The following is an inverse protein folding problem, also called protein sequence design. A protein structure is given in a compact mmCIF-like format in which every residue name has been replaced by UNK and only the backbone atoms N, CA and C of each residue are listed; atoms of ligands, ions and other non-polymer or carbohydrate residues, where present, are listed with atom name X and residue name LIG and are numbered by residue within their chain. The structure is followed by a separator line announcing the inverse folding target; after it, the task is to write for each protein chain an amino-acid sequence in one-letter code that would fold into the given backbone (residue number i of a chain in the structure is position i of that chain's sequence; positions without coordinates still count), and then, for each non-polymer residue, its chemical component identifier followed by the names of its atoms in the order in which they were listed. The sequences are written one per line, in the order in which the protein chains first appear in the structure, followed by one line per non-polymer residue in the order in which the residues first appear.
data_IF_045495911291
#
_entry.id   IF_045495911291
#
_cell.length_a   1.000
_cell.length_b   1.000
_cell.length_c   1.000
_cell.angle_alpha   90.00
_cell.angle_beta   90.00
_cell.angle_gamma   90.00
#
_symmetry.space_group_name_H-M   'P 1'
#
loop_
_entity.id
_entity.type
_entity.pdbx_description
1 polymer ?
#
# COMPACT_ATOMS: atom_id res chain seq x y z
N UNK A 1 -45.81 18.42 -34.42
CA UNK A 1 -44.49 18.79 -34.03
C UNK A 1 -44.19 17.70 -33.15
N UNK A 2 -43.49 16.61 -33.68
CA UNK A 2 -42.11 15.81 -33.00
C UNK A 2 -42.38 15.55 -31.56
N UNK A 3 -42.32 14.08 -31.81
CA UNK A 3 -41.84 13.66 -30.70
C UNK A 3 -40.33 13.23 -30.25
N UNK A 4 -39.83 13.93 -29.35
CA UNK A 4 -38.88 12.68 -28.91
C UNK A 4 -38.66 12.08 -27.27
N UNK A 5 -39.89 11.57 -26.62
CA UNK A 5 -39.45 10.70 -25.34
C UNK A 5 -37.89 9.59 -26.32
N UNK A 6 -36.59 10.19 -25.73
CA UNK A 6 -35.37 9.41 -26.09
C UNK A 6 -35.46 7.84 -25.08
N UNK A 7 -36.07 7.04 -24.83
CA UNK A 7 -35.91 5.68 -24.32
C UNK A 7 -34.24 5.17 -24.45
N UNK A 8 -33.29 5.94 -23.09
CA UNK A 8 -32.03 5.57 -22.59
C UNK A 8 -31.99 6.75 -21.59
N UNK A 9 -32.73 6.22 -20.00
CA UNK A 9 -32.82 6.62 -19.44
C UNK A 9 -31.44 5.42 -18.36
N UNK A 10 -30.43 5.80 -18.90
CA UNK A 10 -29.24 5.51 -17.73
C UNK A 10 -29.12 6.27 -16.94
N UNK A 11 -28.89 5.88 -15.39
CA UNK A 11 -28.83 6.39 -14.30
C UNK A 11 -27.17 7.11 -15.09
N UNK A 12 -27.31 8.60 -14.81
CA UNK A 12 -25.51 9.15 -14.78
C UNK A 12 -25.43 9.54 -13.69
N UNK A 13 -25.47 9.00 -12.55
CA UNK A 13 -25.43 8.46 -11.19
C UNK A 13 -24.58 7.29 -11.03
N UNK A 14 -23.87 6.42 -11.50
CA UNK A 14 -23.11 5.84 -11.10
C UNK A 14 -22.27 5.90 -10.36
N UNK A 15 -21.50 5.54 -9.27
CA UNK A 15 -20.32 5.65 -8.46
C UNK A 15 -19.55 4.75 -9.66
N UNK A 16 -18.43 5.50 -10.42
CA UNK A 16 -17.57 5.41 -11.30
C UNK A 16 -16.37 4.34 -10.51
N UNK A 17 -16.39 2.76 -10.75
CA UNK A 17 -15.47 2.31 -10.13
C UNK A 17 -14.12 3.37 -9.53
N UNK A 18 -13.94 3.29 -8.05
CA UNK A 18 -12.96 4.03 -8.19
C UNK A 18 -11.23 3.95 -8.99
N UNK A 19 -11.39 2.26 -9.75
CA UNK A 19 -10.48 2.03 -10.51
C UNK A 19 -10.58 2.67 -11.69
N UNK A 20 -11.88 3.00 -12.20
CA UNK A 20 -12.04 3.31 -13.73
C UNK A 20 -12.08 5.05 -13.44
N UNK A 21 -12.52 5.61 -12.66
CA UNK A 21 -12.11 7.16 -12.58
C UNK A 21 -10.77 7.43 -12.44
N UNK A 22 -9.66 7.33 -11.94
CA UNK A 22 -8.47 7.12 -11.51
C UNK A 22 -7.73 6.61 -12.89
N UNK A 23 -8.09 5.54 -13.79
CA UNK A 23 -7.29 5.26 -15.03
C UNK A 23 -7.58 6.39 -16.16
N UNK A 24 -8.77 6.72 -15.98
CA UNK A 24 -9.53 7.37 -17.41
C UNK A 24 -8.24 9.07 -17.30
N UNK A 25 -7.95 9.20 -15.63
CA UNK A 25 -7.72 10.74 -15.47
C UNK A 25 -5.64 10.59 -15.97
N UNK A 26 -5.82 9.44 -15.59
CA UNK A 26 -3.71 9.41 -15.53
C UNK A 26 -3.51 9.12 -16.82
N UNK A 27 -4.42 8.14 -17.89
CA UNK A 27 -4.12 8.16 -18.98
C UNK A 27 -3.79 9.11 -20.00
N UNK A 28 -5.02 9.95 -19.50
CA UNK A 28 -5.38 11.31 -20.27
C UNK A 28 -3.79 12.40 -19.81
N UNK A 29 -2.84 12.00 -19.11
CA UNK A 29 -1.62 13.03 -18.84
C UNK A 29 -0.14 12.18 -18.96
N UNK A 30 -1.02 10.14 -19.96
CA UNK A 30 0.22 9.90 -19.98
C UNK A 30 1.05 8.93 -18.80
N UNK A 31 0.23 9.52 -17.50
CA UNK A 31 1.06 9.20 -16.47
C UNK A 31 0.57 7.71 -15.65
N UNK A 32 -0.46 7.08 -15.91
CA UNK A 32 -1.15 5.57 -15.74
C UNK A 32 -0.22 4.73 -15.37
N UNK A 33 1.16 4.41 -16.24
CA UNK A 33 2.03 3.60 -15.85
C UNK A 33 2.92 3.78 -14.93
N UNK A 34 3.43 5.30 -14.37
CA UNK A 34 4.18 5.39 -13.70
C UNK A 34 3.83 5.90 -12.47
N UNK A 35 2.04 6.30 -12.78
CA UNK A 35 1.86 5.94 -10.97
C UNK A 35 1.78 4.35 -10.51
N UNK A 36 0.93 3.53 -11.26
CA UNK A 36 1.39 2.12 -11.27
C UNK A 36 2.20 1.60 -10.60
N UNK A 37 3.29 1.97 -11.20
CA UNK A 37 4.80 1.52 -10.48
C UNK A 37 5.27 2.06 -9.48
N UNK A 38 4.98 3.65 -8.84
CA UNK A 38 4.87 4.29 -7.38
C UNK A 38 4.33 3.06 -6.49
N UNK A 39 2.45 3.19 -7.28
CA UNK A 39 1.54 1.76 -5.59
C UNK A 39 2.35 0.65 -5.73
N UNK A 40 2.65 0.21 -7.05
CA UNK A 40 3.77 -1.33 -6.98
C UNK A 40 4.79 -1.35 -5.92
N UNK A 41 5.85 -0.06 -5.84
CA UNK A 41 6.99 -0.20 -5.50
C UNK A 41 6.22 0.18 -3.79
N UNK A 42 4.90 0.86 -3.01
CA UNK A 42 5.11 0.78 -1.90
C UNK A 42 4.83 -0.59 -1.58
N UNK A 43 3.56 -0.99 -2.05
CA UNK A 43 2.75 -2.37 -1.61
C UNK A 43 4.01 -3.17 -1.74
N UNK A 44 4.73 -3.46 -2.40
CA UNK A 44 6.12 -4.69 -2.72
C UNK A 44 6.42 -4.28 -1.21
N UNK A 45 7.03 -3.11 -1.02
CA UNK A 45 7.64 -2.92 0.41
C UNK A 45 6.32 -3.38 1.35
N UNK A 46 5.45 -3.13 1.71
CA UNK A 46 4.45 -3.74 2.85
C UNK A 46 4.76 -4.65 3.06
N UNK A 47 4.67 -5.59 1.74
CA UNK A 47 4.34 -6.91 2.02
C UNK A 47 6.00 -7.75 2.71
N UNK A 48 6.59 -6.65 2.55
CA UNK A 48 7.88 -6.94 3.14
C UNK A 48 8.07 -7.06 4.86
N UNK A 49 7.32 -6.02 5.06
CA UNK A 49 6.72 -5.60 6.87
C UNK A 49 6.29 -6.78 7.77
N UNK A 50 5.65 -7.81 7.24
CA UNK A 50 5.12 -8.57 7.58
C UNK A 50 5.42 -10.20 6.44
N UNK A 51 5.22 -11.58 7.45
CA UNK A 51 5.44 -12.80 6.54
C UNK A 51 4.06 -13.04 5.64
N UNK A 52 4.16 -12.32 4.48
CA UNK A 52 3.07 -12.43 3.87
C UNK A 52 2.65 -13.64 3.07
N UNK A 53 3.45 -14.69 3.17
CA UNK A 53 3.44 -16.11 2.87
C UNK A 53 2.47 -16.98 3.93
N UNK A 54 2.36 -16.47 4.85
CA UNK A 54 1.50 -16.91 5.81
C UNK A 54 0.17 -16.78 5.78
N UNK A 55 -0.88 -17.47 6.60
CA UNK A 55 -2.32 -17.08 6.68
C UNK A 55 -2.50 -16.30 7.82
N UNK A 56 -1.80 -16.23 8.58
CA UNK A 56 -1.48 -15.69 10.19
C UNK A 56 -0.64 -15.26 10.22
N UNK A 57 -0.19 -13.81 11.12
CA UNK A 57 0.95 -13.23 11.65
C UNK A 57 0.68 -12.59 12.86
N UNK A 58 1.72 -12.81 14.05
CA UNK A 58 1.59 -12.21 14.73
C UNK A 58 2.45 -10.96 14.89
N UNK A 59 3.48 -10.48 14.13
CA UNK A 59 4.21 -9.34 13.69
C UNK A 59 4.16 -8.60 12.72
N UNK A 60 4.35 -7.49 12.50
CA UNK A 60 4.37 -6.45 11.69
C UNK A 60 5.72 -5.14 12.38
N UNK A 61 6.75 -4.99 10.77
CA UNK A 61 7.53 -4.31 11.08
C UNK A 61 6.90 -2.80 10.82
N UNK A 62 6.79 -2.01 11.84
CA UNK A 62 6.34 -0.47 11.55
C UNK A 62 7.29 0.22 11.34
N UNK A 63 8.45 0.25 11.75
CA UNK A 63 9.71 1.42 11.24
C UNK A 63 10.92 0.47 11.07
N UNK A 64 11.53 1.36 9.92
CA UNK A 64 12.96 0.69 9.65
C UNK A 64 13.65 2.34 10.43
N UNK A 65 14.75 1.84 11.14
CA UNK A 65 14.99 2.89 12.43
C UNK A 65 16.43 2.48 12.64
N UNK A 66 17.42 3.15 12.71
CA UNK A 66 19.01 3.06 13.52
C UNK A 66 18.56 3.43 14.98
N UNK A 67 18.98 1.87 15.51
CA UNK A 67 19.38 1.74 17.44
C UNK A 67 18.25 1.87 17.94
N UNK A 68 17.82 0.83 18.41
CA UNK A 68 17.10 0.99 19.99
C UNK A 68 17.59 2.69 20.74
N UNK A 69 16.78 3.11 21.07
CA UNK A 69 16.67 4.86 22.02
C UNK A 69 17.07 3.63 23.16
N UNK A 70 17.85 3.12 23.11
CA UNK A 70 19.54 2.87 24.15
C UNK A 70 20.14 4.13 24.34
N UNK A 71 19.42 5.31 25.32
CA UNK A 71 20.01 6.45 25.87
C UNK A 71 21.46 6.35 25.71
N UNK A 72 22.20 7.12 24.66
CA UNK A 72 23.60 6.99 24.22
C UNK A 72 24.17 7.29 22.91
N UNK A 73 23.27 6.35 21.93
CA UNK A 73 24.26 6.09 20.55
C UNK A 73 23.83 7.36 19.69
N UNK A 74 24.85 8.25 19.55
CA UNK A 74 25.55 9.44 18.66
C UNK A 74 25.08 9.43 17.08
N UNK A 75 24.63 7.84 16.75
CA UNK A 75 24.50 7.68 15.60
C UNK A 75 23.35 6.93 15.43
N UNK A 76 22.30 8.32 14.87
CA UNK A 76 20.74 8.47 14.49
C UNK A 76 20.55 9.25 13.21
N UNK A 77 19.59 8.74 12.37
CA UNK A 77 19.48 9.26 11.27
C UNK A 77 19.37 10.45 11.16
N UNK A 78 18.66 11.06 12.55
CA UNK A 78 18.62 12.22 11.99
C UNK A 78 19.82 13.49 12.71
N UNK A 79 21.22 12.60 12.49
CA UNK A 79 22.17 13.48 12.92
C UNK A 79 22.89 13.25 11.81
N UNK A 80 23.08 12.93 10.83
CA UNK A 80 23.59 11.77 9.63
C UNK A 80 23.32 12.80 8.44
N UNK A 81 24.24 13.87 8.19
CA UNK A 81 23.77 14.59 6.64
C UNK A 81 24.47 13.54 5.67
N UNK A 82 24.79 12.63 5.07
CA UNK A 82 25.20 12.05 4.18
C UNK A 82 24.29 11.42 3.12
N UNK A 83 24.85 10.57 2.05
CA UNK A 83 23.83 10.54 1.20
C UNK A 83 23.28 8.69 1.47
N UNK A 84 22.25 8.46 1.16
CA UNK A 84 22.05 7.21 1.33
C UNK A 84 22.79 5.95 1.55
N UNK A 85 23.41 6.01 0.01
CA UNK A 85 24.19 4.77 -0.15
C UNK A 85 25.44 4.85 0.39
N UNK A 86 25.86 6.21 1.56
CA UNK A 86 27.07 6.08 2.39
C UNK A 86 26.35 5.91 3.65
N UNK A 87 25.89 5.15 4.28
CA UNK A 87 25.22 5.13 5.62
C UNK A 87 25.59 3.61 5.52
N UNK A 88 26.83 3.82 6.87
CA UNK A 88 27.72 2.67 6.99
C UNK A 88 27.14 2.29 8.44
N UNK A 89 26.23 2.43 9.14
CA UNK A 89 25.66 1.74 10.73
C UNK A 89 24.18 0.66 10.09
N UNK A 90 24.02 0.02 11.60
CA UNK A 90 23.01 -0.88 11.19
C UNK A 90 22.08 -0.31 11.49
N UNK A 91 20.91 -0.56 10.60
CA UNK A 91 19.83 -0.33 10.80
C UNK A 91 18.92 -1.67 11.52
N UNK A 92 18.04 -1.19 12.58
CA UNK A 92 17.50 -2.10 13.67
C UNK A 92 15.67 -2.21 12.89
N UNK A 93 15.20 -3.05 13.11
CA UNK A 93 13.53 -3.55 12.32
C UNK A 93 12.86 -3.87 13.90
N UNK A 94 12.31 -2.60 14.47
CA UNK A 94 11.45 -3.12 15.75
C UNK A 94 10.11 -3.37 15.12
N UNK A 95 9.89 -4.71 15.47
CA UNK A 95 8.31 -5.29 15.13
C UNK A 95 7.80 -5.02 16.08
N UNK A 96 6.56 -4.49 15.83
CA UNK A 96 5.49 -4.73 16.65
C UNK A 96 4.50 -6.17 16.76
N UNK A 97 4.40 -6.52 18.27
CA UNK A 97 3.62 -7.62 18.69
C UNK A 97 2.23 -7.60 19.10
N UNK A 98 1.15 -7.78 18.40
CA UNK A 98 -0.02 -7.84 19.20
C UNK A 98 -0.79 -6.72 19.59
N UNK A 99 -0.41 -5.25 19.51
CA UNK A 99 -0.55 -4.35 20.09
C UNK A 99 -0.55 -2.91 19.04
N UNK A 100 -0.54 -3.12 17.41
CA UNK A 100 -0.89 -2.25 16.31
C UNK A 100 -1.96 -2.42 15.57
N UNK A 101 -3.29 -2.45 15.84
CA UNK A 101 -4.32 -2.66 14.75
C UNK A 101 -4.64 -1.99 13.95
N UNK A 102 -4.24 -0.20 14.17
CA UNK A 102 -3.90 0.53 13.78
C UNK A 102 -3.12 0.40 12.98
N UNK A 103 -1.83 0.13 12.61
CA UNK A 103 -1.06 0.10 11.87
C UNK A 103 -1.57 -1.15 10.76
N UNK A 104 -1.53 -2.58 11.41
CA UNK A 104 -2.30 -3.52 10.53
C UNK A 104 -3.35 -2.92 9.16
N UNK A 105 -4.41 -2.28 10.07
CA UNK A 105 -5.76 -1.37 9.19
C UNK A 105 -5.31 -1.22 7.99
N UNK A 106 -4.26 -0.11 8.66
CA UNK A 106 -3.87 0.87 7.65
C UNK A 106 -3.07 0.61 5.86
N UNK A 107 -2.49 -0.68 6.40
CA UNK A 107 -1.55 -1.29 5.50
C UNK A 107 -2.39 -2.26 5.06
N UNK A 108 -3.49 -3.13 5.44
CA UNK A 108 -4.94 -3.92 4.79
C UNK A 108 -5.16 -2.93 4.02
N UNK A 109 -5.74 -1.76 4.22
CA UNK A 109 -6.69 -0.78 3.82
C UNK A 109 -6.23 -0.55 2.21
N UNK A 110 -4.38 -0.27 2.11
CA UNK A 110 -3.64 0.37 1.33
C UNK A 110 -3.42 -1.03 0.32
N UNK A 111 -3.39 -2.37 0.30
CA UNK A 111 -3.01 -3.39 -0.32
C UNK A 111 -4.75 -3.95 -0.71
N UNK A 112 -5.41 -3.59 -0.01
CA UNK A 112 -6.84 -3.96 -0.42
C UNK A 112 -6.99 -2.79 -1.91
N UNK A 113 -6.75 -1.65 -1.76
CA UNK A 113 -6.98 -0.53 -2.91
C UNK A 113 -6.15 -0.86 -4.01
N UNK A 114 -4.90 -0.89 -3.32
CA UNK A 114 -3.95 -1.82 -4.59
C UNK A 114 -4.00 -3.05 -5.41
N UNK A 115 -4.80 -3.70 -4.54
CA UNK A 115 -5.90 -4.99 -5.32
C UNK A 115 -6.51 -4.55 -6.26
N UNK A 116 -7.30 -3.47 -6.25
CA UNK A 116 -8.50 -2.68 -6.87
C UNK A 116 -7.52 -2.10 -8.13
N UNK A 117 -6.46 -1.48 -7.98
CA UNK A 117 -5.46 -0.91 -8.78
C UNK A 117 -5.50 -1.87 -9.93
N UNK A 118 -4.64 -3.11 -9.87
CA UNK A 118 -4.21 -3.89 -10.36
C UNK A 118 -5.24 -5.69 -10.57
N UNK A 119 -6.76 -4.98 -10.90
CA UNK A 119 -7.21 -5.84 -10.83
C UNK A 119 -7.30 -6.82 -12.20
N UNK A 120 -6.77 -6.25 -12.93
CA UNK A 120 -6.51 -7.13 -14.51
C UNK A 120 -5.16 -8.04 -14.29
N UNK A 121 -3.96 -7.52 -13.44
CA UNK A 121 -3.06 -8.36 -12.67
C UNK A 121 -3.28 -9.65 -11.90
N UNK A 122 -4.29 -10.14 -12.44
CA UNK A 122 -4.63 -11.36 -11.38
C UNK A 122 -3.78 -12.01 -9.70
N UNK A 123 -2.21 -12.60 -10.57
CA UNK A 123 -1.23 -12.73 -9.99
C UNK A 123 -0.93 -11.81 -8.98
N UNK A 124 -1.00 -10.69 -8.96
CA UNK A 124 -0.74 -9.22 -7.64
C UNK A 124 -1.71 -9.06 -7.23
N UNK A 125 -2.58 -8.96 -8.06
CA UNK A 125 -4.19 -8.74 -7.19
C UNK A 125 -4.60 -10.10 -6.28
N UNK A 126 -4.29 -11.21 -6.77
CA UNK A 126 -3.92 -12.51 -5.56
C UNK A 126 -3.47 -12.73 -4.71
N UNK A 127 -2.08 -11.91 -4.43
CA UNK A 127 -0.85 -11.67 -3.33
C UNK A 127 -1.60 -11.07 -2.80
N UNK A 128 -2.11 -9.67 -3.02
CA UNK A 128 -2.48 -8.03 -2.42
C UNK A 128 -3.46 -8.39 -1.14
N UNK A 129 -4.55 -9.16 -1.94
CA UNK A 129 -5.64 -9.65 -1.20
C UNK A 129 -5.37 -10.48 0.13
N UNK A 130 -4.38 -11.87 -0.45
CA UNK A 130 -3.90 -12.70 0.64
C UNK A 130 -3.30 -12.06 1.57
N UNK A 131 -2.11 -11.25 1.32
CA UNK A 131 -1.68 -9.99 2.53
C UNK A 131 -2.64 -9.06 3.52
N UNK A 132 -3.72 -8.99 2.67
CA UNK A 132 -4.61 -8.30 3.42
C UNK A 132 -5.36 -9.20 4.30
N UNK A 133 -5.88 -10.50 4.13
CA UNK A 133 -6.70 -11.16 5.25
C UNK A 133 -5.78 -11.76 6.02
N UNK A 134 -4.33 -11.79 5.89
CA UNK A 134 -3.47 -11.94 7.13
C UNK A 134 -3.00 -10.87 7.96
N UNK A 135 -3.43 -9.72 7.19
CA UNK A 135 -3.28 -8.57 8.07
C UNK A 135 -4.67 -8.10 9.24
N UNK A 136 -5.43 -8.57 8.60
CA UNK A 136 -6.92 -7.98 8.93
C UNK A 136 -7.33 -8.83 10.30
N UNK A 137 -6.85 -10.71 10.02
CA UNK A 137 -6.78 -11.36 11.18
C UNK A 137 -5.69 -11.12 12.28
N UNK A 138 -4.32 -10.34 12.14
CA UNK A 138 -4.02 -9.97 13.18
C UNK A 138 -4.29 -8.54 13.57
N UNK A 139 -5.36 -8.10 13.07
CA UNK A 139 -5.71 -6.28 13.89
C UNK A 139 -6.93 -6.92 14.59
#
# INVERSE_FOLDING_TARGET
MTSLINRTGSLVSGFYDVGDAINAKYESTKELHHIKEIIRWGVDYLLKTFNSSVDTTNNIVAKVVQGLASRGSKLNNHYSWMRPEDIDYQCWLPSVWARCSDLAAEVAAALAVASIVFKNDKANSYKLVHGVFTLWKFA
#
